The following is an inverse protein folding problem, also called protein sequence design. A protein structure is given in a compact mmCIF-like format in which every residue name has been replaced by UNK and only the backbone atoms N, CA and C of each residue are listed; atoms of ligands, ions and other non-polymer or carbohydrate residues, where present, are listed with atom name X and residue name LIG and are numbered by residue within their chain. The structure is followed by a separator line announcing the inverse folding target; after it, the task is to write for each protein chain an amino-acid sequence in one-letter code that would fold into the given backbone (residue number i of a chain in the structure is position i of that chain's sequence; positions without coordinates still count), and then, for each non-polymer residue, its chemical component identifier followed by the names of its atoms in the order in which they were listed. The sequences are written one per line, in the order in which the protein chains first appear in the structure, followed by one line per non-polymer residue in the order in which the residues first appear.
data_IF_255165199758
#
_entry.id   IF_255165199758
#
_cell.length_a   1.000
_cell.length_b   1.000
_cell.length_c   1.000
_cell.angle_alpha   90.00
_cell.angle_beta   90.00
_cell.angle_gamma   90.00
#
_symmetry.space_group_name_H-M   'P 1'
#
loop_
_entity.id
_entity.type
_entity.pdbx_description
1 polymer ?
#
# COMPACT_ATOMS: atom_id res chain seq x y z
N UNK A 1 7.46 -16.69 -14.46
CA UNK A 1 6.35 -16.47 -14.34
C UNK A 1 5.97 -15.15 -13.06
N UNK A 2 5.27 -14.75 -12.88
CA UNK A 2 4.60 -13.59 -11.94
C UNK A 2 5.11 -14.14 -11.00
N UNK A 3 4.65 -15.68 -10.90
CA UNK A 3 4.14 -15.98 -9.56
C UNK A 3 5.96 -16.78 -8.48
N UNK A 4 6.77 -16.98 -9.71
CA UNK A 4 7.82 -17.50 -9.72
C UNK A 4 8.66 -16.02 -8.64
N UNK A 5 7.72 -14.98 -9.29
CA UNK A 5 8.43 -13.46 -8.50
C UNK A 5 8.67 -13.18 -7.59
N UNK A 6 7.46 -13.27 -6.59
CA UNK A 6 6.61 -13.44 -5.77
C UNK A 6 6.79 -14.58 -4.76
N UNK A 7 7.15 -15.88 -4.79
CA UNK A 7 7.41 -17.01 -4.32
C UNK A 7 8.26 -16.92 -3.12
N UNK A 8 7.50 -17.29 -1.82
CA UNK A 8 8.52 -17.29 -0.33
C UNK A 8 8.76 -19.10 -0.69
N UNK A 9 10.11 -18.97 0.27
CA UNK A 9 10.88 -20.05 0.36
C UNK A 9 11.19 -19.85 1.70
N UNK A 10 10.47 -20.74 2.59
CA UNK A 10 10.52 -20.85 4.38
C UNK A 10 11.91 -21.82 4.13
N UNK A 11 12.22 -22.34 3.66
CA UNK A 11 13.09 -23.22 3.98
C UNK A 11 14.52 -22.44 4.13
N UNK A 12 14.91 -20.71 2.71
CA UNK A 12 16.23 -20.61 2.83
C UNK A 12 16.01 -19.28 3.74
N UNK A 13 15.11 -19.00 4.12
CA UNK A 13 14.79 -17.97 4.83
C UNK A 13 13.80 -16.93 4.39
N UNK A 14 13.57 -15.40 5.17
CA UNK A 14 12.47 -14.23 4.37
C UNK A 14 13.31 -14.11 3.29
N UNK A 15 12.66 -13.96 2.67
CA UNK A 15 13.12 -13.19 1.08
C UNK A 15 13.95 -13.70 0.70
N UNK A 16 13.70 -15.07 0.24
CA UNK A 16 14.75 -15.64 -0.33
C UNK A 16 13.83 -16.55 -1.87
N UNK A 17 13.04 -16.54 -1.87
CA UNK A 17 12.05 -17.42 -3.05
C UNK A 17 12.40 -16.18 -4.41
N UNK A 18 11.39 -15.14 -4.24
CA UNK A 18 11.28 -14.62 -5.97
C UNK A 18 11.56 -13.45 -4.58
N UNK A 19 12.04 -12.24 -5.94
CA UNK A 19 12.55 -11.27 -5.82
C UNK A 19 11.85 -10.28 -5.20
N UNK A 20 10.10 -10.31 -5.45
CA UNK A 20 8.94 -9.59 -5.51
C UNK A 20 8.67 -8.50 -6.90
N UNK A 21 7.75 -8.24 -6.77
CA UNK A 21 7.41 -6.97 -7.85
C UNK A 21 6.14 -6.12 -7.57
N UNK A 22 6.33 -5.11 -8.29
CA UNK A 22 5.54 -4.07 -8.13
C UNK A 22 4.34 -3.86 -8.58
N UNK A 23 2.80 -3.36 -8.17
CA UNK A 23 1.57 -2.98 -8.52
C UNK A 23 1.28 -1.45 -7.96
N UNK A 24 0.46 -1.39 -9.04
CA UNK A 24 -0.16 0.46 -8.55
C UNK A 24 -1.67 0.14 -9.22
N UNK A 25 -2.06 0.85 -8.60
CA UNK A 25 -3.19 1.71 -9.17
C UNK A 25 -3.17 2.80 -9.95
N UNK A 26 -3.80 2.93 -10.98
CA UNK A 26 -3.14 4.05 -12.24
C UNK A 26 -4.01 5.46 -11.32
N UNK A 27 -5.37 4.83 -11.17
CA UNK A 27 -6.27 6.07 -10.55
C UNK A 27 -6.44 6.49 -9.04
N UNK A 28 -5.06 6.19 -8.61
CA UNK A 28 -4.86 6.43 -7.12
C UNK A 28 -4.78 8.52 -6.94
N UNK A 29 -5.00 8.78 -7.52
CA UNK A 29 -5.06 11.14 -8.03
C UNK A 29 -3.65 11.15 -7.38
N UNK A 30 -2.51 10.16 -7.67
CA UNK A 30 -0.62 10.75 -6.89
C UNK A 30 -0.19 11.48 -8.52
N UNK A 31 -0.21 12.39 -8.50
CA UNK A 31 0.46 12.69 -10.10
C UNK A 31 1.79 13.92 -9.58
N UNK A 32 2.69 13.09 -9.29
CA UNK A 32 4.02 13.25 -8.97
C UNK A 32 5.49 13.05 -9.42
N UNK A 33 6.68 13.44 -9.08
CA UNK A 33 7.54 12.52 -9.58
C UNK A 33 7.90 11.37 -9.07
N UNK A 34 7.49 11.24 -7.64
CA UNK A 34 7.58 10.24 -6.93
C UNK A 34 5.93 9.37 -6.78
N UNK A 35 5.87 8.48 -7.49
CA UNK A 35 4.28 7.64 -7.32
C UNK A 35 4.54 6.32 -6.05
N UNK A 36 3.40 6.16 -5.26
CA UNK A 36 3.21 4.97 -4.73
C UNK A 36 3.43 4.12 -5.18
N UNK A 37 3.90 2.68 -4.57
CA UNK A 37 3.57 1.54 -5.32
C UNK A 37 3.36 0.54 -4.32
N UNK A 38 2.71 -0.72 -4.73
CA UNK A 38 2.64 -1.83 -3.09
C UNK A 38 4.05 -3.17 -4.05
N UNK A 39 4.52 -3.26 -3.23
CA UNK A 39 5.36 -4.26 -3.24
C UNK A 39 5.29 -5.32 -3.06
N UNK A 40 4.77 -6.51 -3.80
CA UNK A 40 4.63 -7.72 -3.90
C UNK A 40 5.63 -8.93 -3.62
N UNK A 41 5.85 -9.83 -2.19
CA UNK A 41 5.88 -11.02 -2.29
C UNK A 41 5.30 -11.88 -1.04
N UNK A 42 5.11 -13.21 -1.48
CA UNK A 42 4.62 -14.11 -0.46
C UNK A 42 5.52 -14.61 1.01
N UNK A 43 6.06 -13.60 1.15
CA UNK A 43 6.87 -13.55 2.37
C UNK A 43 5.62 -12.26 3.19
N UNK A 44 5.04 -11.60 2.58
CA UNK A 44 3.94 -10.30 3.33
C UNK A 44 2.63 -11.09 3.31
N UNK A 45 2.34 -11.09 4.68
CA UNK A 45 1.09 -12.09 4.98
C UNK A 45 -0.28 -11.21 5.25
N UNK A 46 -0.15 -10.07 5.08
CA UNK A 46 -1.35 -9.29 5.46
C UNK A 46 -2.64 -9.09 3.96
N UNK A 47 -3.93 -9.03 4.25
CA UNK A 47 -4.80 -9.53 3.26
C UNK A 47 -4.83 -7.92 2.34
N UNK A 48 -4.40 -7.08 2.62
CA UNK A 48 -4.72 -5.68 1.73
C UNK A 48 -3.04 -5.56 1.36
N UNK A 49 -2.81 -5.46 0.22
CA UNK A 49 -1.74 -5.14 -0.52
C UNK A 49 -1.61 -3.93 -1.44
N UNK A 50 -2.99 -3.82 -1.84
CA UNK A 50 -2.97 -2.38 -2.74
C UNK A 50 -4.07 -1.52 -1.86
N UNK A 51 -3.95 0.02 -2.42
CA UNK A 51 -4.69 0.89 -1.95
C UNK A 51 -5.87 0.76 -2.75
N UNK A 52 -6.85 0.68 -2.19
CA UNK A 52 -8.38 0.46 -2.97
C UNK A 52 -8.29 1.94 -3.85
N UNK A 53 -8.68 1.87 -5.18
CA UNK A 53 -9.02 2.83 -5.72
C UNK A 53 -10.93 3.04 -6.35
N UNK A 54 -11.07 2.01 -6.43
CA UNK A 54 -12.84 2.21 -6.49
C UNK A 54 -13.60 1.08 -5.65
N UNK A 55 -14.91 1.64 -5.57
CA UNK A 55 -16.00 0.06 -5.05
C UNK A 55 -17.09 1.21 -4.23
N UNK A 56 -17.98 0.97 -3.26
CA UNK A 56 -19.44 1.54 -2.83
C UNK A 56 -18.87 2.17 -2.12
N UNK A 57 -19.45 3.66 -2.79
CA UNK A 57 -20.03 4.87 -2.45
C UNK A 57 -18.35 5.92 -2.66
N UNK A 58 -17.65 6.05 -3.86
CA UNK A 58 -16.44 6.39 -3.83
C UNK A 58 -15.24 5.62 -3.65
N UNK A 59 -14.70 4.60 -3.36
CA UNK A 59 -13.94 3.69 -2.73
C UNK A 59 -12.93 4.14 -1.68
N UNK A 60 -13.44 5.30 -1.00
CA UNK A 60 -12.37 6.07 0.12
C UNK A 60 -12.46 5.05 1.07
N UNK A 61 -11.12 4.31 1.64
CA UNK A 61 -10.96 3.75 2.07
C UNK A 61 -10.83 4.23 3.75
N UNK A 62 -10.81 5.60 3.59
CA UNK A 62 -11.05 6.40 5.30
C UNK A 62 -12.59 6.21 5.46
N UNK A 63 -13.93 5.99 4.84
CA UNK A 63 -15.42 6.45 5.90
C UNK A 63 -15.18 4.95 6.76
N UNK A 64 -15.51 4.94 7.59
CA UNK A 64 -16.41 4.38 8.64
C UNK A 64 -17.23 3.72 8.41
N UNK A 65 -17.23 2.46 7.81
CA UNK A 65 -17.88 1.70 6.91
C UNK A 65 -19.60 1.58 7.16
N UNK A 66 -20.01 1.81 9.02
CA UNK A 66 -20.80 1.55 9.50
C UNK A 66 -21.45 2.65 10.85
N UNK A 67 -20.67 3.36 11.30
CA UNK A 67 -20.95 4.06 12.39
C UNK A 67 -20.92 5.42 12.56
N UNK A 68 -19.95 6.33 11.36
CA UNK A 68 -19.92 7.48 11.29
C UNK A 68 -18.63 8.05 12.18
N UNK A 69 -17.59 7.28 12.99
CA UNK A 69 -17.12 7.97 13.74
C UNK A 69 -15.76 6.34 13.73
N UNK A 70 -14.45 7.33 13.72
CA UNK A 70 -13.29 6.51 13.58
C UNK A 70 -12.81 6.03 15.01
N UNK A 71 -13.40 6.38 16.50
CA UNK A 71 -12.67 6.46 17.70
C UNK A 71 -12.56 7.81 18.01
N UNK A 72 -11.36 8.55 17.34
CA UNK A 72 -11.03 10.04 17.25
C UNK A 72 -11.58 11.33 17.20
N UNK A 73 -12.55 10.79 15.91
CA UNK A 73 -13.27 12.16 15.47
C UNK A 73 -14.64 11.48 15.08
N UNK A 74 -15.83 12.28 14.54
CA UNK A 74 -16.40 11.99 13.49
C UNK A 74 -16.14 11.79 12.40
N UNK A 75 -16.17 11.15 11.20
CA UNK A 75 -16.32 10.58 9.88
C UNK A 75 -17.13 10.27 8.80
N UNK A 76 -16.94 10.57 7.73
CA UNK A 76 -17.98 10.41 6.95
C UNK A 76 -18.43 8.72 6.78
N UNK A 77 -19.56 8.97 6.67
CA UNK A 77 -19.86 6.68 7.02
C UNK A 77 -20.02 6.56 5.54
N UNK A 78 -19.13 5.60 4.76
CA UNK A 78 -19.16 4.90 3.79
C UNK A 78 -20.47 4.74 2.61
N UNK A 79 -21.00 5.68 1.83
CA UNK A 79 -21.86 5.15 1.19
C UNK A 79 -21.90 3.52 0.52
N UNK A 80 -23.34 3.74 0.53
CA UNK A 80 -23.87 1.91 0.31
C UNK A 80 -23.63 1.97 -1.43
N UNK A 81 -22.80 0.83 -1.97
CA UNK A 81 -22.91 0.58 -3.44
C UNK A 81 -23.66 -0.14 -3.84
N UNK A 82 -23.96 -0.41 -4.92
CA UNK A 82 -25.51 -0.74 -5.77
C UNK A 82 -26.15 -2.30 -5.04
N UNK A 83 -25.26 -2.97 -4.29
CA UNK A 83 -25.15 -4.23 -4.11
C UNK A 83 -25.84 -4.31 -2.15
N UNK A 84 -25.76 -2.88 -1.80
CA UNK A 84 -25.94 -2.00 -0.38
C UNK A 84 -24.67 -2.56 0.50
N UNK A 85 -23.45 -2.99 -0.22
CA UNK A 85 -22.08 -3.04 0.91
C UNK A 85 -21.51 -1.90 0.32
N UNK A 86 -20.74 -1.68 1.74
CA UNK A 86 -20.01 -0.73 1.94
C UNK A 86 -18.99 -0.64 2.25
N UNK A 87 -18.02 0.89 1.51
CA UNK A 87 -16.55 0.88 1.30
C UNK A 87 -16.06 0.02 -0.04
N UNK A 88 -14.60 0.41 -0.11
CA UNK A 88 -13.98 -0.62 -1.08
C UNK A 88 -13.43 -2.31 -1.09
N UNK A 89 -13.93 -2.55 0.22
CA UNK A 89 -13.44 -4.08 0.64
C UNK A 89 -14.28 -5.11 -0.08
N UNK A 90 -14.70 -4.84 -0.67
CA UNK A 90 -15.83 -5.87 -1.15
C UNK A 90 -15.46 -5.50 -3.07
N UNK A 91 -14.87 -4.95 -3.50
CA UNK A 91 -14.62 -4.47 -4.96
C UNK A 91 -13.17 -5.25 -5.56
N UNK A 92 -13.36 -5.61 -6.36
CA UNK A 92 -12.24 -5.86 -7.05
C UNK A 92 -11.14 -4.59 -7.01
N UNK A 93 -9.84 -4.31 -7.27
CA UNK A 93 -8.81 -3.42 -7.40
C UNK A 93 -8.18 -3.48 -9.06
N UNK A 94 -8.33 -3.12 -9.66
CA UNK A 94 -7.59 -2.80 -11.67
C UNK A 94 -6.08 -2.35 -10.75
N UNK A 95 -4.88 -1.98 -11.59
CA UNK A 95 -4.12 -0.98 -11.80
C UNK A 95 -2.96 -2.15 -12.53
N UNK A 96 -1.86 -1.48 -12.49
CA UNK A 96 -0.42 -2.28 -13.55
C UNK A 96 0.97 -3.40 -12.52
N UNK A 97 0.90 -3.94 -13.21
CA UNK A 97 1.77 -5.01 -12.59
C UNK A 97 3.03 -5.10 -13.56
N UNK A 98 4.22 -4.74 -12.28
CA UNK A 98 5.49 -4.72 -13.04
C UNK A 98 6.84 -5.51 -12.37
N UNK A 99 6.79 -6.48 -13.28
CA UNK A 99 7.94 -8.00 -12.08
C UNK A 99 9.02 -7.83 -13.33
N UNK A 100 8.79 -8.22 -14.59
CA UNK A 100 9.94 -8.01 -15.87
C UNK A 100 11.02 -7.15 -15.73
N UNK A 101 10.34 -5.82 -15.74
CA UNK A 101 11.05 -4.60 -15.74
C UNK A 101 11.02 -3.86 -14.67
N UNK A 102 11.47 -4.71 -12.97
CA UNK A 102 11.52 -3.90 -11.97
C UNK A 102 13.11 -3.16 -11.97
N UNK A 103 14.17 -3.64 -13.11
CA UNK A 103 15.47 -2.79 -13.18
C UNK A 103 14.82 -1.40 -13.46
N UNK A 104 13.92 -1.10 -14.36
CA UNK A 104 13.78 0.09 -14.51
C UNK A 104 13.04 1.24 -13.15
N UNK A 105 13.09 0.45 -12.28
CA UNK A 105 12.31 1.34 -10.96
C UNK A 105 13.07 1.21 -10.23
N UNK A 106 13.65 0.21 -9.45
CA UNK A 106 14.47 -0.28 -8.70
C UNK A 106 15.91 -0.32 -9.35
N UNK A 107 16.76 0.46 -8.48
CA UNK A 107 18.18 0.73 -8.57
C UNK A 107 19.18 -0.65 -8.08
N UNK A 108 19.64 -1.40 -8.98
CA UNK A 108 20.44 -2.46 -8.57
C UNK A 108 19.16 -3.69 -8.47
N UNK A 109 18.15 -3.63 -8.80
CA UNK A 109 16.82 -4.97 -9.19
C UNK A 109 17.19 -6.35 -8.47
N UNK A 110 18.38 -6.71 -9.32
CA UNK A 110 18.67 -7.89 -9.26
C UNK A 110 19.45 -8.41 -8.08
N UNK A 111 19.95 -7.49 -7.00
CA UNK A 111 20.99 -7.56 -5.87
C UNK A 111 19.72 -7.32 -4.78
N UNK A 112 18.12 -7.24 -4.97
CA UNK A 112 17.34 -6.62 -4.37
C UNK A 112 17.41 -7.69 -2.66
N UNK A 113 17.44 -9.27 -3.27
CA UNK A 113 18.10 -9.83 -1.88
C UNK A 113 18.98 -10.33 -1.23
N UNK A 114 20.38 -9.17 -1.45
CA UNK A 114 21.53 -9.25 -0.85
C UNK A 114 20.59 -8.42 0.32
N UNK A 115 21.64 -8.87 1.99
CA UNK A 115 20.74 -8.47 3.12
C UNK A 115 21.03 -7.02 3.23
N UNK A 116 22.46 -6.76 2.66
CA UNK A 116 22.97 -5.19 2.43
C UNK A 116 22.71 -4.64 1.33
N UNK A 117 21.37 -4.94 0.58
CA UNK A 117 20.96 -4.01 -0.80
C UNK A 117 20.00 -2.76 0.21
N UNK A 118 20.29 -1.52 0.12
CA UNK A 118 19.67 -0.51 0.58
C UNK A 118 19.49 0.81 0.37
N UNK A 119 18.98 0.46 -1.06
CA UNK A 119 18.90 1.91 -2.39
C UNK A 119 17.62 2.10 -2.19
N UNK A 120 16.58 1.58 -1.81
CA UNK A 120 15.22 1.86 -2.00
C UNK A 120 15.04 2.43 -0.69
N UNK A 121 13.32 2.72 -0.66
CA UNK A 121 12.60 3.49 0.42
C UNK A 121 11.45 2.65 0.50
N UNK A 122 11.08 2.12 1.64
CA UNK A 122 9.95 1.45 1.91
C UNK A 122 9.57 1.34 2.52
N UNK A 123 8.08 1.68 2.90
CA UNK A 123 7.35 1.83 4.53
C UNK A 123 6.43 0.20 4.21
N UNK A 124 6.30 -0.29 5.54
CA UNK A 124 5.52 -1.40 5.63
C UNK A 124 3.95 -1.22 6.18
N UNK A 125 3.26 -0.37 5.41
CA UNK A 125 2.02 0.64 5.92
C UNK A 125 2.08 1.37 4.64
N UNK A 126 0.76 1.71 4.97
CA UNK A 126 0.14 3.12 4.52
C UNK A 126 1.14 4.38 4.93
N UNK A 127 1.72 5.12 4.05
CA UNK A 127 2.58 6.23 4.59
C UNK A 127 2.28 7.72 4.14
N UNK A 128 1.53 7.96 3.23
CA UNK A 128 1.21 9.20 2.43
C UNK A 128 2.60 9.64 1.95
N UNK A 129 3.55 8.68 1.40
CA UNK A 129 5.16 9.12 1.03
C UNK A 129 5.07 9.98 0.36
N UNK A 130 4.36 10.01 -1.25
CA UNK A 130 4.65 10.83 -2.14
C UNK A 130 4.03 12.19 -1.84
N UNK A 131 2.63 12.34 -1.27
CA UNK A 131 2.34 13.80 -0.72
C UNK A 131 1.83 14.54 -0.13
N UNK A 132 1.99 13.55 1.37
CA UNK A 132 1.78 14.20 2.68
C UNK A 132 3.22 13.79 3.28
N UNK A 133 4.65 13.89 2.63
CA UNK A 133 5.45 13.97 3.94
C UNK A 133 6.48 15.39 3.36
N UNK A 134 6.83 15.66 3.96
CA UNK A 134 8.30 16.90 3.99
C UNK A 134 9.33 16.09 3.67
N UNK A 135 10.11 16.69 2.86
CA UNK A 135 11.99 16.48 2.77
C UNK A 135 12.41 16.91 3.17
N UNK A 136 13.95 16.53 4.23
CA UNK A 136 14.79 17.04 4.74
C UNK A 136 15.67 17.27 4.38
N UNK A 137 16.05 18.82 3.80
CA UNK A 137 17.02 19.52 2.86
C UNK A 137 18.08 19.69 3.82
N UNK A 138 19.34 18.67 4.02
CA UNK A 138 20.25 18.71 5.22
C UNK A 138 21.04 20.38 4.91
N UNK A 139 21.69 20.68 3.47
CA UNK A 139 22.63 22.03 3.51
C UNK A 139 21.48 23.30 3.27
N UNK A 140 19.97 23.19 3.38
CA UNK A 140 19.19 24.22 3.44
C UNK A 140 19.03 24.08 5.62
N UNK A 141 18.85 23.26 6.03
CA UNK A 141 18.91 23.51 7.22
C UNK A 141 17.24 23.06 7.70
N UNK A 142 16.33 22.90 6.66
CA UNK A 142 14.82 22.34 7.01
C UNK A 142 13.95 21.39 6.08
N UNK A 143 12.79 21.51 6.29
CA UNK A 143 12.00 20.39 5.29
C UNK A 143 11.50 21.27 4.46
N UNK A 144 11.74 21.18 3.00
CA UNK A 144 10.43 20.81 1.77
C UNK A 144 8.97 20.58 1.91
N UNK A 145 7.96 20.75 2.61
CA UNK A 145 6.89 20.28 2.87
C UNK A 145 5.69 20.49 1.19
N UNK A 146 4.78 19.74 1.19
CA UNK A 146 3.82 20.24 0.32
C UNK A 146 3.28 21.89 0.61
N UNK A 147 3.69 22.68 -0.43
CA UNK A 147 2.87 24.09 -0.69
C UNK A 147 4.07 25.11 0.51
N UNK A 148 5.20 24.46 1.31
CA UNK A 148 6.11 25.41 2.02
C UNK A 148 6.95 25.01 2.07
N UNK A 149 7.89 25.41 3.50
CA UNK A 149 9.20 25.25 3.91
C UNK A 149 8.97 25.37 5.91
N UNK A 150 9.60 24.57 6.12
CA UNK A 150 9.84 24.45 7.10
C UNK A 150 11.04 24.75 8.18
N UNK A 151 11.85 25.68 7.98
CA UNK A 151 13.16 25.86 9.14
C UNK A 151 13.34 24.94 10.19
N UNK A 152 14.39 24.07 10.36
CA UNK A 152 14.69 23.48 11.32
C UNK A 152 14.69 24.38 12.81
N UNK A 153 13.78 24.07 13.48
CA UNK A 153 13.17 25.03 14.91
C UNK A 153 13.00 26.63 14.38
N UNK A 154 12.86 26.69 13.15
CA UNK A 154 11.70 28.15 12.84
C UNK A 154 9.94 27.39 12.78
N UNK A 155 9.29 28.37 12.04
CA UNK A 155 7.93 28.45 11.87
C UNK A 155 7.75 27.90 10.43
N UNK A 156 6.78 27.74 10.20
CA UNK A 156 6.10 27.57 8.82
C UNK A 156 6.71 28.84 8.17
N UNK A 157 6.65 28.65 6.66
CA UNK A 157 6.70 29.31 5.42
C UNK A 157 6.07 29.22 4.71
N UNK A 158 4.60 29.76 4.12
CA UNK A 158 4.23 29.60 2.78
C UNK A 158 4.87 29.51 1.87
N UNK A 159 5.50 28.61 0.60
CA UNK A 159 5.79 28.33 -0.38
C UNK A 159 5.31 27.21 -1.26
N UNK A 160 4.60 27.97 -2.18
CA UNK A 160 4.29 27.18 -3.32
C UNK A 160 4.97 26.82 -4.12
N UNK A 161 6.41 27.04 -4.25
CA UNK A 161 7.67 26.11 -4.93
C UNK A 161 7.74 24.76 -4.38
N UNK A 162 7.15 24.88 -3.34
CA UNK A 162 7.67 23.97 -2.28
C UNK A 162 6.76 22.78 -1.91
N UNK A 163 7.39 21.43 -2.87
CA UNK A 163 6.23 20.24 -3.20
C UNK A 163 6.06 19.07 -2.18
N UNK A 164 7.34 18.63 -1.10
CA UNK A 164 7.64 18.15 -0.29
C UNK A 164 8.40 17.03 -0.95
N UNK A 165 7.99 15.17 -0.53
CA UNK A 165 8.93 14.43 -0.64
C UNK A 165 8.42 13.91 -2.03
N UNK A 166 7.56 14.08 -2.40
CA UNK A 166 6.94 13.53 -3.71
C UNK A 166 7.69 14.28 -5.41
N UNK A 167 8.50 15.32 -5.10
CA UNK A 167 9.17 15.89 -6.15
C UNK A 167 10.21 15.72 -6.14
N UNK A 168 10.79 15.19 -5.23
CA UNK A 168 12.46 14.41 -5.78
C UNK A 168 12.27 12.96 -6.40
N UNK A 169 13.51 12.68 -7.07
CA UNK A 169 13.66 10.95 -7.23
C UNK A 169 13.58 10.25 -6.47
N UNK A 170 12.92 9.16 -6.54
CA UNK A 170 12.63 7.93 -5.49
C UNK A 170 14.02 7.34 -4.89
N UNK A 171 14.08 7.14 -3.71
CA UNK A 171 15.61 6.44 -3.50
C UNK A 171 16.20 6.69 -2.27
N UNK A 172 16.98 5.74 -1.65
CA UNK A 172 17.58 6.42 -0.58
C UNK A 172 18.45 7.83 -0.47
N UNK A 173 18.42 8.56 0.46
CA UNK A 173 18.94 10.07 0.30
C UNK A 173 20.19 9.69 0.69
N UNK A 174 20.55 8.60 2.22
CA UNK A 174 21.73 8.62 2.49
C UNK A 174 22.96 7.42 0.88
N UNK A 175 21.96 6.74 0.49
CA UNK A 175 22.90 6.04 -0.53
C UNK A 175 23.41 7.02 -1.84
N UNK A 176 22.29 8.07 -1.87
CA UNK A 176 22.76 9.03 -3.08
C UNK A 176 21.91 9.58 -2.63
N UNK A 177 22.61 11.00 -2.71
CA UNK A 177 21.84 12.41 -2.30
C UNK A 177 21.05 12.84 -3.17
N UNK A 178 20.77 12.78 -4.72
CA UNK A 178 20.50 13.03 -5.70
C UNK A 178 18.68 12.53 -5.55
N UNK A 179 18.44 11.55 -4.43
CA UNK A 179 17.27 10.73 -4.42
C UNK A 179 16.78 11.36 -3.07
N UNK A 180 16.02 10.88 -2.57
CA UNK A 180 14.74 11.31 -1.11
C UNK A 180 13.20 11.45 -1.49
N UNK A 181 13.24 10.65 -2.83
CA UNK A 181 11.82 10.81 -3.00
C UNK A 181 10.67 9.79 -2.09
N UNK A 182 9.76 10.53 -1.62
CA UNK A 182 8.81 9.60 -1.04
C UNK A 182 9.74 9.42 0.45
N UNK A 183 10.71 9.91 0.59
CA UNK A 183 11.28 9.94 2.33
C UNK A 183 11.16 11.37 3.08
N UNK A 184 10.85 10.54 4.24
CA UNK A 184 10.87 12.44 5.01
C UNK A 184 9.95 12.36 6.44
N UNK A 185 8.89 13.02 7.14
CA UNK A 185 8.43 13.10 8.07
C UNK A 185 6.99 13.62 7.51
N UNK A 186 6.02 12.72 8.11
CA UNK A 186 4.62 13.33 7.68
C UNK A 186 4.29 14.64 8.13
N UNK A 187 3.78 14.80 7.41
CA UNK A 187 3.44 16.67 7.37
C UNK A 187 1.60 16.83 7.11
N UNK A 188 0.80 17.50 8.33
CA UNK A 188 -0.23 18.06 8.77
C UNK A 188 -0.43 19.45 7.79
N UNK A 189 -1.23 18.99 6.54
CA UNK A 189 -1.52 20.68 5.55
C UNK A 189 -2.47 21.48 6.07
N UNK A 190 -4.00 20.70 7.15
CA UNK A 190 -4.47 21.36 7.91
C UNK A 190 -4.06 22.49 9.05
N UNK A 191 -3.09 22.16 9.89
CA UNK A 191 -2.27 23.18 10.12
C UNK A 191 -0.65 22.96 10.11
N UNK A 192 0.13 23.49 8.88
CA UNK A 192 1.32 23.34 8.55
C UNK A 192 2.37 23.13 9.80
N UNK A 193 3.08 21.90 9.54
CA UNK A 193 4.14 21.25 10.47
C UNK A 193 4.64 19.99 10.42
N UNK A 194 5.46 19.35 10.55
CA UNK A 194 5.75 18.05 10.81
C UNK A 194 4.91 17.09 12.12
N UNK A 195 4.08 16.21 12.25
CA UNK A 195 3.61 15.54 12.80
C UNK A 195 3.38 13.96 12.61
N UNK A 196 4.48 13.80 12.31
CA UNK A 196 4.85 12.33 12.48
C UNK A 196 4.78 11.82 14.28
N UNK A 197 4.36 11.15 14.64
CA UNK A 197 4.21 10.15 15.98
C UNK A 197 5.62 10.20 16.64
N UNK A 198 5.54 10.44 17.76
CA UNK A 198 6.70 10.34 18.90
C UNK A 198 6.46 9.02 19.58
N UNK A 199 7.41 8.48 20.17
CA UNK A 199 7.30 7.56 20.93
C UNK A 199 8.35 7.19 21.41
N UNK A 200 9.36 8.18 22.37
CA UNK A 200 10.33 8.47 23.28
C UNK A 200 10.57 7.10 24.56
N UNK A 201 11.08 6.25 24.59
CA UNK A 201 11.93 5.13 25.80
C UNK A 201 12.62 5.88 26.63
N UNK A 202 13.08 5.12 27.48
CA UNK A 202 13.78 6.18 28.40
C UNK A 202 15.47 6.15 28.19
N UNK A 203 15.46 5.39 26.91
CA UNK A 203 17.15 5.82 26.37
C UNK A 203 16.85 6.58 25.24
N UNK A 204 15.96 7.06 24.98
CA UNK A 204 15.73 8.32 23.89
C UNK A 204 15.84 7.69 23.18
N UNK A 205 15.34 6.39 22.32
CA UNK A 205 14.66 5.62 21.23
C UNK A 205 13.44 6.21 21.13
N UNK A 206 13.14 6.58 19.81
CA UNK A 206 11.96 7.19 19.10
C UNK A 206 11.79 6.25 17.71
N UNK A 207 10.50 6.26 17.59
CA UNK A 207 9.85 5.41 15.83
C UNK A 207 10.91 5.62 15.05
N UNK A 208 11.35 7.09 14.89
CA UNK A 208 12.43 6.86 13.86
C UNK A 208 13.80 7.46 14.59
N UNK A 209 14.94 7.27 13.52
CA UNK A 209 16.18 8.06 14.50
C UNK A 209 16.66 8.90 13.83
N UNK A 210 16.04 9.90 12.65
CA UNK A 210 16.91 10.89 11.78
C UNK A 210 15.39 11.43 11.55
N UNK A 211 15.90 13.27 10.82
CA UNK A 211 15.22 14.19 10.27
C UNK A 211 14.82 13.70 9.15
N UNK A 212 15.07 12.17 8.28
CA UNK A 212 14.08 11.90 6.75
C UNK A 212 13.33 11.11 7.28
N UNK A 213 12.79 10.88 9.02
CA UNK A 213 11.69 10.29 9.35
C UNK A 213 12.06 8.48 9.22
N UNK A 214 13.67 8.28 8.60
CA UNK A 214 14.32 6.58 8.60
C UNK A 214 13.25 5.87 9.99
N UNK A 215 13.43 4.88 9.86
CA UNK A 215 12.47 3.72 11.55
C UNK A 215 14.23 3.51 11.62
N UNK A 216 13.77 3.64 13.08
CA UNK A 216 14.99 3.27 14.17
C UNK A 216 15.39 1.96 14.20
N UNK A 217 16.52 1.48 13.83
CA UNK A 217 17.56 0.39 13.50
C UNK A 217 17.31 -0.45 14.78
N UNK A 218 17.42 0.71 16.03
CA UNK A 218 17.58 0.03 17.40
C UNK A 218 16.00 -0.80 17.85
N UNK A 219 15.33 -0.55 16.61
CA UNK A 219 13.48 -1.12 17.61
C UNK A 219 13.52 -2.48 16.44
N UNK A 220 14.43 -2.97 15.75
CA UNK A 220 14.28 -3.70 14.81
C UNK A 220 13.86 -5.20 15.75
N UNK A 221 14.45 -4.97 16.57
CA UNK A 221 14.33 -6.40 17.94
C UNK A 221 12.98 -7.11 17.62
N UNK A 222 12.94 -8.47 17.76
CA UNK A 222 11.67 -9.43 17.43
C UNK A 222 11.13 -8.76 16.24
N UNK A 223 11.77 -9.21 15.16
CA UNK A 223 11.38 -8.88 14.00
C UNK A 223 10.66 -7.60 13.56
N UNK A 224 10.84 -6.39 14.10
CA UNK A 224 10.37 -5.26 14.38
C UNK A 224 9.33 -5.26 15.15
N UNK A 225 8.95 -6.35 15.65
CA UNK A 225 7.79 -5.94 16.98
C UNK A 225 7.88 -5.02 17.94
N UNK A 226 9.22 -5.11 18.43
CA UNK A 226 9.68 -3.91 19.36
C UNK A 226 8.98 -2.14 18.77
N UNK A 227 9.56 -2.36 17.72
CA UNK A 227 9.19 -0.97 17.02
C UNK A 227 7.51 -0.84 17.52
N UNK A 228 6.49 -1.76 17.07
CA UNK A 228 5.22 -1.83 16.76
C UNK A 228 4.67 -1.49 18.32
N UNK A 229 5.67 -2.58 19.70
CA UNK A 229 5.54 -2.25 20.73
C UNK A 229 5.20 -1.09 21.24
N UNK A 230 6.89 -0.54 21.17
CA UNK A 230 6.93 1.11 21.88
C UNK A 230 6.08 1.76 21.20
N UNK A 231 5.64 1.89 19.50
CA UNK A 231 4.60 2.98 19.18
C UNK A 231 3.31 2.66 20.21
N UNK A 232 2.49 0.96 20.52
CA UNK A 232 1.24 1.11 21.33
C UNK A 232 1.62 1.65 22.79
N UNK A 233 2.79 1.46 23.21
CA UNK A 233 3.15 1.79 24.73
C UNK A 233 3.83 3.69 24.61
N UNK A 234 3.94 3.84 23.81
CA UNK A 234 4.89 5.02 24.30
C UNK A 234 4.52 6.18 23.09
N UNK A 235 3.78 6.32 22.41
CA UNK A 235 2.49 7.05 21.49
C UNK A 235 2.44 8.35 21.95
N UNK A 236 3.07 9.38 21.48
CA UNK A 236 2.69 10.81 22.62
C UNK A 236 3.04 11.95 21.42
N UNK A 237 1.70 12.70 21.07
CA UNK A 237 1.21 13.46 20.28
C UNK A 237 2.58 14.74 20.13
N UNK A 238 2.30 15.48 18.96
CA UNK A 238 3.75 16.59 18.88
C UNK A 238 2.46 17.62 19.67
N UNK A 239 3.81 18.68 20.25
CA UNK A 239 2.68 19.85 20.48
C UNK A 239 1.74 20.30 19.38
N UNK A 240 0.73 21.06 19.49
CA UNK A 240 -0.36 21.61 18.57
C UNK A 240 -0.76 20.40 18.00
N UNK A 241 -0.83 18.87 17.89
CA UNK A 241 -1.40 17.65 17.67
C UNK A 241 -1.90 16.70 18.70
N UNK A 242 -2.73 17.10 19.41
CA UNK A 242 -2.96 16.29 20.48
C UNK A 242 -3.92 15.61 20.48
N UNK A 243 -4.72 15.68 19.28
CA UNK A 243 -5.64 15.12 18.85
C UNK A 243 -5.09 13.45 18.22
N UNK A 244 -4.37 13.63 17.75
CA UNK A 244 -3.29 12.53 17.84
C UNK A 244 -2.78 10.93 19.05
N UNK A 245 -3.52 11.74 20.31
CA UNK A 245 -3.45 11.21 21.64
C UNK A 245 -4.01 9.40 21.34
N UNK A 246 -2.96 8.36 20.97
CA UNK A 246 -3.49 7.31 20.35
C UNK A 246 -3.00 6.69 21.50
N UNK A 247 -4.21 5.73 21.48
CA UNK A 247 -4.47 4.68 22.66
C UNK A 247 -4.66 5.50 23.83
N UNK A 248 -5.20 6.51 23.95
CA UNK A 248 -5.82 7.56 25.12
C UNK A 248 -7.15 7.00 25.22
N UNK A 249 -7.61 6.24 24.17
CA UNK A 249 -9.20 5.90 23.90
C UNK A 249 -9.33 4.30 24.14
N UNK A 250 -8.04 3.40 24.47
CA UNK A 250 -7.30 1.86 24.96
C UNK A 250 -6.65 1.79 22.87
N UNK A 251 -7.21 2.05 21.61
CA UNK A 251 -6.50 1.61 20.53
C UNK A 251 -6.75 2.68 19.33
N UNK A 252 -5.93 2.59 18.65
CA UNK A 252 -6.06 3.46 17.29
C UNK A 252 -6.73 3.22 16.14
N UNK A 253 -6.97 4.40 15.58
CA UNK A 253 -7.21 3.75 14.14
C UNK A 253 -5.96 3.71 13.15
N UNK A 254 -7.02 2.82 11.83
CA UNK A 254 -5.94 2.32 10.93
C UNK A 254 -4.73 3.53 10.19
N UNK A 255 -5.65 4.54 10.18
CA UNK A 255 -5.07 6.05 9.43
C UNK A 255 -4.01 6.15 10.54
N UNK A 256 -3.82 6.29 12.09
CA UNK A 256 -2.78 6.34 13.05
C UNK A 256 -1.31 5.85 12.42
N UNK A 257 -1.38 5.13 11.94
CA UNK A 257 0.27 4.22 11.30
C UNK A 257 0.50 5.02 10.21
N UNK A 258 -0.62 6.11 9.13
CA UNK A 258 -0.20 7.02 8.38
C UNK A 258 1.25 8.16 8.97
N UNK A 259 0.88 8.28 10.21
CA UNK A 259 1.23 9.45 11.24
C UNK A 259 2.67 8.75 11.86
N UNK A 260 2.83 7.56 12.19
CA UNK A 260 3.44 6.43 13.11
C UNK A 260 5.00 6.01 11.62
N UNK A 261 4.21 5.99 10.94
CA UNK A 261 4.90 5.20 9.70
C UNK A 261 6.85 5.96 9.29
N UNK A 262 7.64 5.21 9.39
CA UNK A 262 8.75 5.33 8.99
C UNK A 262 9.17 4.62 8.11
N UNK A 263 10.41 4.90 6.77
CA UNK A 263 10.78 3.99 5.99
C UNK A 263 11.76 3.05 6.64
N UNK A 264 12.25 1.77 5.53
CA UNK A 264 13.36 1.16 5.88
C UNK A 264 14.06 1.32 4.65
N UNK A 265 15.63 0.68 4.46
CA UNK A 265 16.09 0.85 2.98
C UNK A 265 16.19 -0.61 2.53
N UNK A 266 15.61 -1.65 3.11
CA UNK A 266 15.52 -3.34 2.62
C UNK A 266 14.32 -3.58 2.42
N UNK A 267 13.61 -4.35 1.56
CA UNK A 267 12.46 -4.83 1.33
C UNK A 267 12.51 -6.06 2.64
N UNK A 268 13.45 -6.97 3.22
CA UNK A 268 13.48 -7.07 4.23
C UNK A 268 12.87 -6.64 5.40
N UNK A 269 13.65 -5.51 5.71
CA UNK A 269 13.07 -4.55 6.84
C UNK A 269 11.36 -4.71 6.95
N UNK A 270 11.43 -4.25 5.57
CA UNK A 270 9.52 -3.81 5.46
C UNK A 270 8.52 -5.35 5.48
N UNK A 271 9.19 -5.75 4.91
CA UNK A 271 8.04 -6.95 5.20
C UNK A 271 8.09 -7.82 6.92
N UNK A 272 9.04 -7.44 7.52
CA UNK A 272 9.19 -7.95 8.85
C UNK A 272 8.39 -6.53 9.42
N UNK A 273 8.59 -5.57 9.56
CA UNK A 273 7.75 -4.49 9.93
C UNK A 273 6.13 -4.29 9.47
N UNK A 274 6.02 -4.63 8.45
CA UNK A 274 4.32 -5.35 7.72
C UNK A 274 3.89 -6.26 8.92
N UNK A 275 4.37 -7.37 8.72
CA UNK A 275 4.26 -8.69 9.17
C UNK A 275 3.48 -8.11 10.26
N UNK A 276 4.72 -7.45 11.34
CA UNK A 276 4.59 -7.33 12.80
C UNK A 276 3.60 -6.46 12.86
N UNK A 277 3.63 -5.26 12.31
CA UNK A 277 1.97 -4.29 12.56
C UNK A 277 0.66 -5.14 12.65
N UNK A 278 0.76 -6.35 11.16
CA UNK A 278 -0.50 -6.78 11.36
C UNK A 278 -0.22 -8.45 12.47
N UNK A 279 0.31 -8.67 12.77
CA UNK A 279 0.30 -9.83 14.32
C UNK A 279 -0.03 -9.03 15.12
N UNK A 280 -0.22 -8.19 15.77
CA UNK A 280 0.18 -7.20 17.20
C UNK A 280 -0.91 -6.80 16.44
N UNK A 281 -2.06 -6.70 15.43
CA UNK A 281 -3.26 -6.24 15.23
C UNK A 281 -4.45 -6.25 15.93
N UNK A 282 -4.69 -6.89 16.84
CA UNK A 282 -5.26 -7.24 18.09
C UNK A 282 -4.87 -5.52 19.63
N UNK A 283 -3.95 -5.87 19.66
CA UNK A 283 -2.81 -4.88 20.44
C UNK A 283 -3.26 -3.99 20.25
N UNK A 284 -3.18 -3.02 18.43
CA UNK A 284 -3.09 -1.63 18.20
C UNK A 284 -4.67 -0.94 17.69
N UNK A 285 -5.33 -2.10 16.99
CA UNK A 285 -6.18 -1.00 16.05
C UNK A 285 -7.65 -1.35 16.69
N UNK A 286 -8.29 -0.54 16.59
CA UNK A 286 -9.81 -0.09 17.11
C UNK A 286 -10.80 -1.16 16.85
N UNK A 287 -10.45 -1.36 14.75
CA UNK A 287 -11.15 -2.05 14.20
C UNK A 287 -12.53 -1.08 13.70
N UNK A 288 -12.59 0.06 13.74
CA UNK A 288 -13.64 1.35 13.24
C UNK A 288 -13.14 1.92 11.87
N UNK A 289 -12.01 2.22 11.40
CA UNK A 289 -11.71 2.56 10.33
C UNK A 289 -10.33 1.72 9.49
N UNK A 290 -10.71 0.54 8.66
CA UNK A 290 -11.98 -0.15 8.26
C UNK A 290 -13.05 -0.73 9.45
N UNK A 291 -14.19 -0.48 9.19
CA UNK A 291 -15.10 -1.36 10.04
C UNK A 291 -14.34 -3.10 9.92
N UNK A 292 -14.46 -3.93 10.87
CA UNK A 292 -13.69 -5.02 10.91
C UNK A 292 -13.90 -5.72 12.08
N UNK A 293 -13.83 -7.09 12.13
CA UNK A 293 -14.42 -8.17 13.38
C UNK A 293 -13.56 -9.28 13.25
N UNK A 294 -12.02 -8.85 13.71
CA UNK A 294 -11.22 -10.06 13.62
C UNK A 294 -11.20 -11.23 15.01
N UNK A 295 -12.30 -10.86 15.62
CA UNK A 295 -12.44 -11.47 17.19
C UNK A 295 -13.14 -12.79 16.91
N UNK A 296 -13.33 -12.64 15.40
CA UNK A 296 -14.81 -13.97 14.69
C UNK A 296 -13.08 -14.82 14.15
N UNK A 297 -12.52 -14.78 13.80
CA UNK A 297 -11.29 -15.61 13.14
C UNK A 297 -11.73 -15.85 11.79
N UNK A 298 -12.44 -15.06 11.42
CA UNK A 298 -12.88 -14.98 9.86
C UNK A 298 -12.24 -14.73 8.75
N UNK A 299 -11.78 -15.28 7.60
CA UNK A 299 -10.81 -14.84 6.31
C UNK A 299 -11.74 -13.36 6.20
N UNK A 300 -12.87 -13.22 5.98
CA UNK A 300 -13.94 -12.65 5.00
C UNK A 300 -13.58 -11.18 6.14
N UNK A 301 -13.83 -11.21 7.61
CA UNK A 301 -13.44 -10.54 9.11
C UNK A 301 -12.64 -9.66 9.10
N UNK A 302 -11.09 -10.11 8.68
CA UNK A 302 -9.66 -10.44 8.72
C UNK A 302 -9.59 -9.27 7.49
N UNK A 303 -10.18 -9.90 6.56
CA UNK A 303 -9.75 -8.57 4.89
C UNK A 303 -10.20 -7.23 4.95
N UNK A 304 -11.09 -6.76 5.76
CA UNK A 304 -11.20 -5.16 5.62
C UNK A 304 -9.38 -4.31 6.51
N UNK A 305 -8.75 -3.99 6.02
CA UNK A 305 -7.32 -3.99 6.52
C UNK A 305 -6.72 -3.12 6.00
N UNK A 306 -6.24 -1.53 6.35
CA UNK A 306 -5.74 -1.06 5.81
C UNK A 306 -4.24 -0.80 6.04
N UNK A 307 -3.41 -1.31 5.56
CA UNK A 307 -2.34 -1.48 5.54
C UNK A 307 -1.24 -2.33 4.41
N UNK A 308 -1.29 -1.86 3.20
CA UNK A 308 -0.88 -1.90 1.90
C UNK A 308 0.47 -1.66 2.67
N UNK A 309 1.84 -1.86 1.93
CA UNK A 309 2.93 -1.45 2.08
C UNK A 309 2.83 -0.05 0.64
N UNK A 310 3.64 0.64 0.87
CA UNK A 310 4.04 2.41 0.26
C UNK A 310 5.58 1.79 0.04
N UNK A 311 5.82 1.38 -1.43
CA UNK A 311 7.03 2.05 -1.57
C UNK A 311 7.34 3.18 -3.07
N UNK A 312 8.10 3.78 -3.02
CA UNK A 312 7.44 5.17 -3.47
C UNK A 312 8.82 4.74 -4.58
N UNK A 313 7.85 5.13 -6.01
CA UNK A 313 8.95 4.66 -7.29
C UNK A 313 8.83 5.52 -8.39
N UNK A 314 9.55 5.98 -9.42
CA UNK A 314 9.90 7.03 -10.31
C UNK A 314 8.36 7.28 -11.20
N UNK A 315 7.51 8.07 -11.31
CA UNK A 315 6.38 8.01 -11.70
C UNK A 315 6.18 7.52 -13.27
N UNK A 316 7.07 8.44 -13.94
CA UNK A 316 7.07 8.04 -15.43
C UNK A 316 7.48 6.66 -15.87
N UNK A 317 8.13 6.22 -15.14
CA UNK A 317 8.63 4.87 -15.24
C UNK A 317 7.75 3.77 -14.83
N UNK A 318 6.81 4.44 -13.48
CA UNK A 318 5.52 3.40 -13.36
C UNK A 318 4.57 3.63 -13.87
N UNK A 319 4.13 4.73 -14.67
CA UNK A 319 3.42 5.30 -15.98
C UNK A 319 3.64 4.58 -17.39
N UNK A 320 4.68 4.14 -17.64
CA UNK A 320 5.04 3.66 -19.22
C UNK A 320 4.76 2.15 -19.11
N UNK A 321 3.72 2.22 -19.93
CA UNK A 321 3.06 0.93 -20.16
C UNK A 321 3.87 -0.25 -21.00
N UNK A 322 5.12 0.54 -21.17
CA UNK A 322 6.35 -0.38 -21.84
C UNK A 322 7.23 -1.31 -20.50
N UNK A 323 6.72 -0.98 -19.40
CA UNK A 323 7.27 -1.95 -18.39
C UNK A 323 5.92 -2.43 -17.94
N UNK A 324 4.86 -2.40 -18.17
CA UNK A 324 4.04 -3.52 -17.73
C UNK A 324 4.21 -4.51 -18.18
N UNK A 325 4.25 -5.91 -17.42
CA UNK A 325 3.67 -6.99 -17.70
C UNK A 325 2.14 -7.14 -18.19
N UNK A 326 1.72 -6.64 -17.35
CA UNK A 326 -0.16 -6.82 -17.44
C UNK A 326 -1.05 -5.91 -16.93
N UNK A 327 -2.15 -5.28 -17.32
CA UNK A 327 -2.87 -5.27 -15.90
C UNK A 327 -3.36 -5.99 -15.24
N UNK A 328 -3.49 -5.99 -14.18
CA UNK A 328 -4.26 -7.11 -12.50
C UNK A 328 -5.38 -6.69 -12.31
N UNK A 329 -6.48 -7.56 -11.90
CA UNK A 329 -7.12 -7.40 -11.38
C UNK A 329 -6.91 -8.60 -9.78
N UNK A 330 -7.04 -7.21 -8.32
CA UNK A 330 -6.99 -7.84 -7.70
C UNK A 330 -8.20 -8.33 -6.96
N UNK A 331 -8.61 -9.56 -6.76
CA UNK A 331 -10.22 -9.66 -5.56
C UNK A 331 -9.94 -9.26 -4.50
N UNK A 332 -10.91 -9.21 -4.06
CA UNK A 332 -11.28 -8.88 -2.60
C UNK A 332 -10.70 -10.43 -1.75
N UNK A 333 -9.73 -10.35 -0.68
CA UNK A 333 -9.31 -11.48 0.08
C UNK A 333 -10.29 -12.73 0.31
N UNK A 334 -10.74 -13.57 0.96
CA UNK A 334 -11.67 -14.34 0.92
C UNK A 334 -13.01 -14.05 0.11
N UNK A 335 -13.30 -13.70 -1.28
CA UNK A 335 -14.31 -13.30 -1.54
C UNK A 335 -15.08 -14.56 -1.79
N UNK A 336 -14.61 -15.78 -1.71
CA UNK A 336 -14.94 -17.02 -1.34
C UNK A 336 -14.19 -18.53 -0.54
N UNK A 337 -15.18 -19.03 -0.51
CA UNK A 337 -14.82 -20.36 0.22
C UNK A 337 -13.79 -19.97 0.96
N UNK A 338 -13.64 -18.70 2.42
CA UNK A 338 -12.93 -18.29 3.07
C UNK A 338 -11.14 -18.33 3.15
N UNK A 339 -11.46 -17.78 1.57
CA UNK A 339 -9.80 -17.18 0.91
C UNK A 339 -8.88 -18.17 0.21
N UNK A 340 -9.77 -19.79 0.34
CA UNK A 340 -9.06 -20.76 -0.59
C UNK A 340 -9.48 -21.07 -1.95
N UNK A 341 -10.65 -20.21 -2.01
CA UNK A 341 -11.32 -20.43 -3.97
C UNK A 341 -11.41 -19.46 -4.85
N UNK A 342 -11.08 -18.56 -3.86
CA UNK A 342 -10.97 -16.44 -4.68
C UNK A 342 -10.58 -16.71 -5.84
N UNK A 343 -12.31 -16.15 -6.64
CA UNK A 343 -12.16 -16.05 -8.09
C UNK A 343 -13.51 -15.06 -8.31
N UNK A 344 -13.49 -14.62 -9.28
CA UNK A 344 -14.04 -13.28 -10.16
C UNK A 344 -15.67 -13.73 -9.98
N UNK A 345 -16.03 -14.78 -10.42
CA UNK A 345 -17.31 -15.69 -10.51
C UNK A 345 -18.10 -15.10 -9.10
N UNK A 346 -16.83 -14.94 -7.95
CA UNK A 346 -18.02 -14.68 -6.26
C UNK A 346 -18.37 -13.62 -6.17
N UNK A 347 -17.57 -12.18 -6.89
CA UNK A 347 -17.99 -11.13 -6.74
C UNK A 347 -19.53 -11.06 -6.77
N UNK A 348 -20.21 -9.52 -5.71
CA UNK A 348 -21.36 -9.65 -5.92
C UNK A 348 -22.37 -8.76 -7.43
N UNK A 349 -23.25 -8.92 -7.37
CA UNK A 349 -23.72 -8.08 -8.44
C UNK A 349 -23.08 -7.07 -8.42
N UNK A 350 -23.27 -6.16 -7.67
CA UNK A 350 -22.75 -4.95 -7.58
C UNK A 350 -21.05 -4.84 -7.67
N UNK A 351 -20.36 -5.65 -7.26
CA UNK A 351 -19.28 -5.48 -7.52
C UNK A 351 -18.34 -5.87 -8.83
N UNK A 352 -18.84 -6.74 -9.55
CA UNK A 352 -19.04 -7.38 -10.66
C UNK A 352 -19.15 -6.08 -11.83
N UNK A 353 -20.32 -5.36 -11.25
CA UNK A 353 -20.80 -4.37 -12.23
C UNK A 353 -19.52 -3.03 -11.99
N UNK A 354 -19.06 -2.70 -11.03
CA UNK A 354 -17.92 -1.83 -11.02
C UNK A 354 -16.61 -2.54 -11.31
N UNK A 355 -16.62 -3.88 -11.33
CA UNK A 355 -15.82 -3.99 -12.06
C UNK A 355 -15.53 -3.54 -13.78
N UNK A 356 -16.72 -4.12 -13.66
CA UNK A 356 -16.69 -3.74 -15.50
C UNK A 356 -16.70 -2.36 -16.19
N UNK A 357 -17.14 -1.36 -15.18
CA UNK A 357 -16.89 0.10 -14.93
C UNK A 357 -15.52 0.88 -14.83
N UNK A 358 -14.79 -0.06 -13.90
CA UNK A 358 -13.30 0.70 -13.62
C UNK A 358 -12.73 0.13 -14.92
N UNK A 359 -13.40 -0.88 -15.57
CA UNK A 359 -12.39 -1.70 -17.22
C UNK A 359 -12.89 -0.67 -18.26
N UNK A 360 -13.96 0.09 -17.85
CA UNK A 360 -14.40 0.91 -19.15
C UNK A 360 -13.52 1.84 -18.56
N UNK A 361 -13.37 2.49 -17.72
CA UNK A 361 -12.38 3.63 -17.22
C UNK A 361 -10.87 3.68 -17.83
N UNK A 362 -10.68 2.13 -17.68
CA UNK A 362 -9.24 1.75 -18.25
C UNK A 362 -9.12 2.16 -19.90
N UNK A 363 -10.03 1.77 -20.49
CA UNK A 363 -10.22 2.02 -22.02
C UNK A 363 -10.37 3.24 -22.59
N UNK A 364 -11.26 3.99 -21.80
CA UNK A 364 -11.42 5.56 -22.29
C UNK A 364 -10.11 6.16 -21.92
N UNK A 365 -9.45 5.91 -20.50
CA UNK A 365 -7.84 6.59 -20.47
C UNK A 365 -6.82 5.88 -21.27
N UNK A 366 -7.27 5.16 -22.19
CA UNK A 366 -6.06 4.19 -23.22
C UNK A 366 -4.76 4.06 -22.69
N UNK A 367 -5.24 3.09 -21.44
CA UNK A 367 -4.31 2.16 -20.95
C UNK A 367 -4.67 0.60 -20.71
N UNK A 368 -5.68 0.57 -21.52
CA UNK A 368 -6.26 -0.95 -21.99
C UNK A 368 -6.72 -0.94 -23.36
N UNK A 369 -6.60 -1.90 -24.13
CA UNK A 369 -7.20 -1.98 -25.36
C UNK A 369 -7.57 -3.37 -25.63
N UNK A 370 -8.78 -3.61 -25.67
CA UNK A 370 -9.22 -5.01 -25.71
C UNK A 370 -9.38 -5.57 -26.86
N UNK A 371 -8.76 -6.39 -26.99
CA UNK A 371 -8.61 -7.86 -28.44
C UNK A 371 -7.81 -8.54 -28.47
N UNK A 372 -7.66 -9.74 -28.64
CA UNK A 372 -6.34 -10.82 -28.75
C UNK A 372 -5.00 -10.34 -29.59
N UNK A 373 -5.50 -8.85 -30.99
CA UNK A 373 -4.83 -8.59 -31.37
C UNK A 373 -3.90 -7.59 -30.76
N UNK A 374 -4.44 -7.46 -29.48
CA UNK A 374 -3.32 -5.82 -28.35
C UNK A 374 -2.96 -7.46 -27.42
N UNK A 375 -2.62 -8.10 -27.08
CA UNK A 375 -2.23 -9.30 -26.22
C UNK A 375 -0.83 -8.87 -26.21
N UNK A 376 0.14 -8.85 -27.04
CA UNK A 376 1.59 -8.03 -27.53
C UNK A 376 1.68 -6.52 -27.01
N UNK A 377 0.85 -5.92 -27.19
CA UNK A 377 0.85 -4.38 -27.24
C UNK A 377 1.22 -3.64 -25.84
N UNK A 378 1.39 -2.29 -25.80
CA UNK A 378 1.70 -1.95 -24.16
C UNK A 378 1.66 -0.53 -24.39
N UNK A 379 0.16 0.01 -23.81
CA UNK A 379 -0.67 -0.38 -23.26
C UNK A 379 -1.08 -1.95 -24.35
N UNK A 380 -2.07 -2.60 -23.77
CA UNK A 380 -2.59 -3.92 -24.48
C UNK A 380 -3.59 -4.72 -24.14
N UNK A 381 -4.17 -5.78 -24.27
CA UNK A 381 -5.15 -6.44 -23.62
C UNK A 381 -4.68 -7.28 -22.64
N UNK A 382 -3.52 -7.68 -22.24
CA UNK A 382 -3.15 -8.54 -20.99
C UNK A 382 -3.75 -8.18 -19.64
N UNK A 383 -4.60 -9.16 -19.38
CA UNK A 383 -4.98 -8.93 -18.26
C UNK A 383 -4.55 -10.61 -17.12
N UNK A 384 -4.35 -9.89 -15.97
CA UNK A 384 -4.54 -11.10 -14.73
C UNK A 384 -5.20 -11.00 -12.99
N UNK A 385 -5.46 -11.99 -12.85
CA UNK A 385 -6.26 -11.92 -11.53
C UNK A 385 -4.80 -12.12 -10.39
N UNK A 386 -5.10 -11.77 -9.33
CA UNK A 386 -4.64 -11.59 -8.06
C UNK A 386 -5.18 -11.98 -7.14
N UNK A 387 -5.46 -13.30 -6.80
CA UNK A 387 -6.09 -13.92 -5.44
C UNK A 387 -5.40 -13.90 -4.46
N UNK A 388 -5.92 -13.89 -3.78
CA UNK A 388 -5.20 -14.24 -1.94
C UNK A 388 -5.66 -15.78 -1.54
N UNK A 389 -4.78 -16.62 -1.42
CA UNK A 389 -4.98 -17.81 -0.79
C UNK A 389 -4.69 -17.51 0.83
N UNK A 390 -5.95 -17.53 1.46
CA UNK A 390 -5.79 -17.39 2.71
C UNK A 390 -5.53 -19.64 3.77
N UNK A 391 -4.24 -19.21 4.23
CA UNK A 391 -3.52 -20.06 4.96
C UNK A 391 -3.79 -20.16 6.85
N UNK A 392 -4.29 -21.18 7.24
CA UNK A 392 -4.32 -21.26 8.77
C UNK A 392 -3.09 -21.82 8.99
N UNK A 393 -1.70 -20.67 9.50
CA UNK A 393 -1.23 -21.79 10.39
C UNK A 393 -0.90 -21.78 11.76
N UNK A 394 0.30 -21.97 11.74
CA UNK A 394 0.84 -21.82 13.71
C UNK A 394 1.20 -19.91 13.91
N UNK A 395 1.33 -19.47 13.14
CA UNK A 395 0.98 -17.92 13.21
C UNK A 395 0.05 -17.42 13.15
N UNK A 396 -1.01 -17.73 13.01
CA UNK A 396 -2.49 -16.91 12.50
C UNK A 396 -2.76 -16.95 11.66
N UNK A 397 -4.18 -16.79 11.03
CA UNK A 397 -4.09 -16.64 9.38
C UNK A 397 -2.79 -15.79 8.47
N UNK A 398 -2.77 -16.28 7.14
CA UNK A 398 -2.12 -15.21 6.47
C UNK A 398 -2.49 -15.50 5.34
N UNK A 399 -1.95 -14.54 4.81
CA UNK A 399 -2.46 -14.18 3.02
C UNK A 399 -1.81 -14.58 1.92
N UNK A 400 -1.49 -15.57 1.48
CA UNK A 400 -0.61 -15.82 0.34
C UNK A 400 -1.25 -15.24 -0.89
N UNK A 401 -0.28 -14.77 -1.81
CA UNK A 401 -1.11 -14.18 -3.55
C UNK A 401 -0.55 -15.35 -4.57
N UNK A 402 -1.09 -15.02 -5.12
CA UNK A 402 -1.52 -16.31 -6.77
C UNK A 402 -2.42 -15.65 -7.95
N UNK A 403 -0.85 -15.33 -8.66
CA UNK A 403 -1.25 -15.18 -10.19
C UNK A 403 -1.93 -15.84 -10.71
N UNK A 404 -3.38 -15.94 -11.60
CA UNK A 404 -3.96 -16.50 -12.18
C UNK A 404 -4.83 -16.30 -13.54
N UNK A 405 -4.97 -17.11 -14.24
CA UNK A 405 -5.83 -16.77 -15.48
C UNK A 405 -7.14 -17.71 -15.12
N UNK A 406 -8.48 -16.54 -15.57
CA UNK A 406 -9.78 -16.85 -14.91
C UNK A 406 -10.64 -16.01 -16.01
N UNK A 407 -11.47 -17.23 -16.73
CA UNK A 407 -12.25 -16.76 -17.40
C UNK A 407 -13.54 -15.88 -16.53
N UNK A 408 -13.99 -14.84 -17.46
CA UNK A 408 -15.28 -13.85 -16.88
C UNK A 408 -15.79 -13.13 -17.87
N UNK A 409 -17.51 -13.04 -17.85
CA UNK A 409 -17.79 -12.36 -19.09
C UNK A 409 -18.28 -10.82 -17.98
N UNK A 410 -18.52 -10.06 -18.38
CA UNK A 410 -18.93 -8.90 -17.14
C UNK A 410 -20.39 -8.65 -17.89
N UNK A 411 -21.19 -7.94 -16.44
CA UNK A 411 -22.45 -8.37 -16.20
C UNK A 411 -23.24 -7.81 -17.29
N UNK A 412 -22.90 -7.02 -18.16
CA UNK A 412 -23.40 -6.00 -19.07
C UNK A 412 -23.55 -6.72 -20.56
N UNK A 413 -22.62 -7.89 -20.45
CA UNK A 413 -21.78 -8.66 -21.56
C UNK A 413 -21.37 -7.30 -22.40
N UNK A 414 -20.38 -6.06 -22.05
CA UNK A 414 -19.47 -5.69 -22.60
C UNK A 414 -18.25 -6.48 -23.02
N UNK A 415 -17.47 -6.90 -22.14
CA UNK A 415 -16.41 -7.48 -21.85
C UNK A 415 -16.13 -8.75 -21.60
N UNK A 416 -14.94 -9.97 -22.03
CA UNK A 416 -14.71 -10.95 -21.29
C UNK A 416 -13.23 -11.13 -21.31
N UNK A 417 -12.90 -12.13 -20.23
CA UNK A 417 -11.42 -12.21 -20.46
C UNK A 417 -11.46 -13.44 -20.76
N UNK A 418 -10.32 -13.75 -21.69
CA UNK A 418 -10.75 -14.73 -22.38
C UNK A 418 -9.13 -15.27 -21.90
N UNK A 419 -9.32 -17.15 -21.20
CA UNK A 419 -8.27 -18.06 -21.20
C UNK A 419 -7.44 -17.96 -22.41
N UNK A 420 -6.24 -17.95 -23.04
CA UNK A 420 -5.69 -18.56 -24.15
C UNK A 420 -3.98 -19.06 -23.72
N UNK A 421 -3.02 -19.61 -25.01
CA UNK A 421 -2.10 -20.32 -24.91
C UNK A 421 -1.02 -19.56 -23.81
N UNK A 422 -1.14 -19.76 -22.74
CA UNK A 422 -0.96 -19.61 -21.86
C UNK A 422 -0.45 -17.92 -20.97
N UNK A 423 -1.48 -16.73 -21.72
CA UNK A 423 -2.13 -15.43 -21.67
C UNK A 423 -3.59 -15.85 -21.25
N UNK A 424 -3.72 -14.21 -20.25
CA UNK A 424 -5.02 -14.33 -20.24
C UNK A 424 -5.25 -12.30 -20.99
N UNK A 425 -6.19 -12.71 -21.42
CA UNK A 425 -6.32 -11.07 -21.89
C UNK A 425 -7.82 -10.47 -22.30
N UNK A 426 -8.15 -9.14 -22.37
CA UNK A 426 -9.75 -9.03 -22.25
C UNK A 426 -9.85 -8.87 -23.29
N UNK A 427 -11.59 -8.85 -23.96
CA UNK A 427 -11.71 -8.89 -25.40
C UNK A 427 -13.33 -8.19 -25.30
N UNK A 428 -13.75 -7.64 -26.10
CA UNK A 428 -15.60 -7.55 -26.40
C UNK A 428 -16.54 -9.03 -26.27
N UNK A 429 -16.90 -8.74 -26.17
CA UNK A 429 -18.13 -9.96 -24.97
C UNK A 429 -18.66 -10.81 -26.27
#
# INVERSE_FOLDING_TARGET
TLNGIIEANPMKGLFTGGKGLLVRSLDDGVDTTTVPASFIVNDIFVPSVVYPSSGGGNGNPECPNDSGNTGYSPGPSCPAGQDGSTGPWNYAQIGAVVGTKMGNLMYQYDQIQTTDWGWGVFYGTDANAADQRCRWLQDDNGYDCPGGWLPNGGSWEQDSTKKGSGAYPPGNPYANPAWGGGTGCHFAAYQPGVDQTDANDDQGQNLVQDFDCQCNYNLKGNDWGDWVRQWIQLATPKAGYEWQGWFGHGKAPSFGLDFAGCWVNNPRDMIKIQNAIYSQKHDWSNQMVPTSKWDDYKATSLRPYWGWNEVPVDGASMDNPQNWDAIYIKLPAAVCGGGTKDSVTCLSSGAAQQLEWDLMHYEQDQVLYPGVKHVNDKPGSAIIFLNDENHRGHHGDYFQRRFACEQWTSPNNKYKIVVGQGTCYIDYA
#
